data_IF_633846400380
#
_entry.id   IF_633846400380
#
_cell.length_a   1.000
_cell.length_b   1.000
_cell.length_c   1.000
_cell.angle_alpha   90.00
_cell.angle_beta   90.00
_cell.angle_gamma   90.00
#
_symmetry.space_group_name_H-M   'P 1'
#
loop_
_entity.id
_entity.type
_entity.pdbx_description
1 polymer ?
#
# COMPACT_ATOMS: atom_id res chain seq x y z
N UNK A 1 -33.42 6.51 25.89
CA UNK A 1 -33.65 6.92 24.82
C UNK A 1 -33.23 5.91 23.30
N UNK A 2 -33.78 5.49 22.46
CA UNK A 2 -33.99 4.55 21.76
C UNK A 2 -33.17 4.67 20.40
N UNK A 3 -32.31 3.36 21.05
CA UNK A 3 -31.22 2.97 19.60
C UNK A 3 -32.00 2.60 18.23
N UNK A 4 -31.92 3.04 17.66
CA UNK A 4 -32.27 2.64 16.17
C UNK A 4 -31.93 3.87 14.54
N UNK A 5 -31.56 3.54 13.37
CA UNK A 5 -31.00 2.42 12.95
C UNK A 5 -29.61 3.22 12.09
N UNK A 6 -28.79 1.78 12.25
CA UNK A 6 -27.75 2.12 11.33
C UNK A 6 -28.22 1.24 9.87
N UNK A 7 -28.84 3.00 9.03
CA UNK A 7 -28.92 2.79 7.76
C UNK A 7 -28.33 3.16 6.79
N UNK A 8 -27.17 2.87 5.96
CA UNK A 8 -26.76 2.99 4.43
C UNK A 8 -25.40 1.59 4.99
N UNK A 9 -25.97 0.70 4.11
CA UNK A 9 -24.39 0.34 3.44
C UNK A 9 -24.15 1.23 2.50
N UNK A 10 -23.54 1.90 2.90
CA UNK A 10 -22.57 2.78 1.75
C UNK A 10 -21.41 2.69 2.07
N UNK A 11 -20.53 1.54 2.29
CA UNK A 11 -19.30 1.83 2.57
C UNK A 11 -18.47 1.24 1.76
N UNK A 12 -18.23 2.28 0.39
CA UNK A 12 -17.35 1.95 -0.79
C UNK A 12 -15.96 1.30 -0.69
N UNK A 13 -15.79 1.36 0.99
CA UNK A 13 -14.23 0.83 1.46
C UNK A 13 -14.42 -1.15 0.79
N UNK A 14 -15.64 -1.57 0.92
CA UNK A 14 -15.46 -3.20 0.35
C UNK A 14 -14.92 -2.92 -0.52
N UNK A 15 -15.10 -2.13 -2.01
CA UNK A 15 -14.40 -2.40 -3.18
C UNK A 15 -13.02 -1.60 -3.72
N UNK A 16 -12.51 -1.28 -2.66
CA UNK A 16 -10.90 -1.33 -2.28
C UNK A 16 -9.75 -1.88 -2.37
N UNK A 17 -10.53 -3.33 -2.21
CA UNK A 17 -9.48 -4.31 -2.44
C UNK A 17 -9.60 -5.40 -4.04
N UNK A 18 -10.15 -4.93 -5.15
CA UNK A 18 -10.37 -6.42 -6.14
C UNK A 18 -9.30 -6.42 -6.85
N UNK A 19 -8.36 -5.10 -6.89
CA UNK A 19 -6.87 -5.16 -8.23
C UNK A 19 -5.67 -5.98 -7.25
N UNK A 20 -6.05 -6.05 -6.15
CA UNK A 20 -4.63 -6.73 -5.55
C UNK A 20 -4.44 -8.00 -5.07
N UNK A 21 -6.21 -8.41 -4.85
CA UNK A 21 -7.03 -9.58 -4.60
C UNK A 21 -6.49 -10.52 -5.43
N UNK A 22 -7.25 -9.75 -7.00
CA UNK A 22 -7.46 -10.53 -8.61
C UNK A 22 -5.73 -11.02 -9.01
N UNK A 23 -5.15 -10.02 -8.68
CA UNK A 23 -3.44 -10.11 -9.04
C UNK A 23 -2.83 -10.95 -8.30
N UNK A 24 -3.13 -11.57 -7.04
CA UNK A 24 -2.74 -12.49 -6.03
C UNK A 24 -3.41 -13.83 -6.49
N UNK A 25 -4.60 -13.72 -7.02
CA UNK A 25 -5.39 -15.06 -7.68
C UNK A 25 -5.34 -15.22 -8.94
N UNK A 26 -4.78 -14.63 -9.70
CA UNK A 26 -4.24 -15.05 -11.10
C UNK A 26 -3.16 -15.73 -11.50
N UNK A 27 -3.33 -16.55 -12.40
CA UNK A 27 -2.26 -17.38 -12.74
C UNK A 27 -1.31 -16.61 -12.85
N UNK A 28 0.06 -16.77 -12.48
CA UNK A 28 1.14 -16.04 -12.75
C UNK A 28 1.61 -15.86 -14.28
N UNK A 29 1.84 -14.88 -15.09
CA UNK A 29 2.28 -14.54 -16.29
C UNK A 29 1.19 -14.63 -17.76
N UNK A 30 0.17 -14.59 -17.23
CA UNK A 30 -0.87 -14.69 -18.30
C UNK A 30 -1.28 -12.73 -18.70
N UNK A 31 -1.89 -12.91 -19.70
CA UNK A 31 -2.13 -11.76 -20.63
C UNK A 31 -2.99 -10.95 -19.15
N UNK A 32 -3.66 -11.61 -18.42
CA UNK A 32 -4.65 -11.04 -17.45
C UNK A 32 -4.16 -10.47 -16.53
N UNK A 33 -3.12 -11.54 -15.84
CA UNK A 33 -2.02 -10.73 -14.33
C UNK A 33 -0.86 -9.77 -15.16
N UNK A 34 -0.38 -9.58 -16.48
CA UNK A 34 -0.18 -8.78 -16.90
C UNK A 34 -0.93 -7.56 -17.07
N UNK A 35 -2.14 -7.25 -17.38
CA UNK A 35 -3.04 -6.16 -17.63
C UNK A 35 -3.58 -5.42 -15.79
N UNK A 36 -3.99 -6.33 -15.36
CA UNK A 36 -3.87 -6.07 -13.96
C UNK A 36 -2.78 -5.30 -13.57
N UNK A 37 -2.03 -5.98 -13.39
CA UNK A 37 -0.59 -5.64 -12.82
C UNK A 37 -0.46 -4.47 -13.39
N UNK A 38 -0.24 -4.03 -14.95
CA UNK A 38 -0.29 -2.59 -15.27
C UNK A 38 -0.71 -1.58 -14.94
N UNK A 39 -2.39 -2.06 -14.83
CA UNK A 39 -3.18 -0.88 -13.85
C UNK A 39 -2.59 -0.41 -12.63
N UNK A 40 -2.64 -1.93 -11.71
CA UNK A 40 -2.38 -1.20 -10.12
C UNK A 40 -0.42 -0.91 -10.31
N UNK A 41 0.39 -1.21 -11.26
CA UNK A 41 1.16 -0.75 -11.25
C UNK A 41 1.45 1.34 -11.38
N UNK A 42 0.38 1.57 -12.08
CA UNK A 42 0.30 3.13 -12.77
C UNK A 42 -0.51 3.79 -11.29
N UNK A 43 -1.48 2.86 -10.88
CA UNK A 43 -2.25 3.89 -9.87
C UNK A 43 -1.10 3.79 -8.09
N UNK A 44 -0.05 3.14 -8.41
CA UNK A 44 0.65 2.83 -7.36
C UNK A 44 1.74 4.14 -7.44
N UNK A 45 1.84 4.56 -8.70
CA UNK A 45 3.14 5.32 -8.88
C UNK A 45 2.14 7.01 -8.81
N UNK A 46 1.04 7.15 -9.01
CA UNK A 46 0.21 8.08 -9.17
C UNK A 46 -0.48 8.38 -7.42
N UNK A 47 -1.10 7.62 -6.51
CA UNK A 47 -0.76 7.36 -5.22
C UNK A 47 0.22 7.93 -4.69
N UNK A 48 1.74 7.37 -4.79
CA UNK A 48 2.83 7.63 -4.35
C UNK A 48 3.18 9.08 -4.42
N UNK A 49 3.12 9.60 -5.68
CA UNK A 49 3.11 11.13 -6.00
C UNK A 49 2.00 12.19 -5.10
N UNK A 50 0.93 11.51 -5.09
CA UNK A 50 -0.52 12.21 -4.68
C UNK A 50 0.12 12.36 -3.13
N UNK A 51 0.80 11.57 -2.41
CA UNK A 51 0.96 11.38 -1.53
C UNK A 51 2.66 12.66 -0.46
N UNK A 52 2.96 13.05 -1.61
CA UNK A 52 3.71 13.98 -1.29
C UNK A 52 3.26 15.63 -0.82
N UNK A 53 1.77 15.67 -1.33
CA UNK A 53 1.08 16.46 -1.05
C UNK A 53 0.59 16.66 0.44
N UNK A 54 0.29 15.34 0.85
CA UNK A 54 0.11 15.03 2.26
C UNK A 54 0.81 15.05 3.90
N UNK A 55 0.58 16.72 3.88
CA UNK A 55 1.54 17.52 4.95
C UNK A 55 1.04 17.01 6.28
N UNK A 56 -0.39 16.68 6.58
CA UNK A 56 -1.44 16.79 7.81
C UNK A 56 -0.77 15.80 8.78
N UNK A 57 0.29 14.53 8.45
CA UNK A 57 0.63 13.83 9.69
C UNK A 57 1.76 13.98 10.27
N UNK A 58 2.62 15.21 9.83
CA UNK A 58 3.34 15.46 10.95
C UNK A 58 3.84 16.79 11.28
N UNK A 59 3.55 17.56 11.03
CA UNK A 59 3.79 19.06 11.44
C UNK A 59 4.22 19.68 10.31
N UNK A 60 4.37 19.41 8.86
CA UNK A 60 4.95 19.89 7.34
C UNK A 60 6.32 19.18 7.45
N UNK A 61 6.69 18.44 7.67
CA UNK A 61 7.46 17.36 8.02
C UNK A 61 7.25 15.96 6.82
N UNK A 62 8.27 15.59 6.40
CA UNK A 62 8.44 14.22 5.99
C UNK A 62 8.25 12.76 7.05
N UNK A 63 7.11 12.59 6.84
CA UNK A 63 6.30 11.37 7.35
C UNK A 63 6.34 9.68 7.03
N UNK A 64 6.25 8.72 7.46
CA UNK A 64 6.23 7.29 7.22
C UNK A 64 5.38 7.15 5.60
N UNK A 65 4.86 8.11 5.27
CA UNK A 65 3.73 8.12 4.30
C UNK A 65 4.86 8.29 2.65
N UNK A 66 5.69 9.20 3.50
CA UNK A 66 6.48 9.91 2.12
C UNK A 66 7.47 8.81 1.99
N UNK A 67 8.21 7.68 2.90
CA UNK A 67 9.20 7.04 2.85
C UNK A 67 8.68 6.40 2.14
N UNK A 68 7.68 5.60 2.19
CA UNK A 68 6.64 4.74 1.29
C UNK A 68 6.71 4.70 0.33
N UNK A 69 6.33 5.98 0.09
CA UNK A 69 6.03 6.71 -1.41
C UNK A 69 7.45 6.66 -2.54
N UNK A 70 8.51 6.98 -1.84
CA UNK A 70 9.66 7.31 -2.44
C UNK A 70 10.28 5.51 -2.69
N UNK A 71 10.22 4.99 -1.31
CA UNK A 71 10.24 3.35 -1.88
C UNK A 71 9.42 2.73 -2.87
N UNK A 72 8.18 2.95 -3.27
CA UNK A 72 7.28 2.61 -4.33
C UNK A 72 7.44 3.38 -5.20
N UNK A 73 8.15 4.40 -5.80
CA UNK A 73 8.22 5.24 -6.94
C UNK A 73 9.57 4.09 -7.66
N UNK A 74 10.36 3.90 -6.56
CA UNK A 74 12.21 3.20 -6.64
C UNK A 74 11.77 1.89 -7.28
N UNK A 75 11.11 1.00 -6.64
CA UNK A 75 10.61 -0.32 -7.02
C UNK A 75 9.65 -0.71 -7.78
N UNK A 76 8.75 0.02 -8.43
CA UNK A 76 7.88 -0.22 -9.35
C UNK A 76 7.75 -0.17 -10.32
N UNK A 77 9.14 1.01 -10.85
CA UNK A 77 10.09 0.76 -12.46
C UNK A 77 10.53 -0.40 -12.38
N UNK A 78 11.48 -0.70 -11.59
CA UNK A 78 12.01 -1.85 -11.18
C UNK A 78 11.22 -3.12 -11.61
N UNK A 79 10.04 -3.32 -10.82
CA UNK A 79 9.29 -4.26 -11.27
C UNK A 79 8.59 -4.54 -12.51
N UNK A 80 8.34 -3.19 -13.15
CA UNK A 80 7.94 -3.25 -14.89
C UNK A 80 9.44 -3.55 -15.36
N UNK A 81 10.43 -3.26 -15.11
CA UNK A 81 11.68 -3.34 -16.14
C UNK A 81 12.15 -4.65 -16.04
N UNK A 82 11.86 -5.49 -15.02
CA UNK A 82 12.34 -7.11 -14.73
C UNK A 82 11.50 -7.95 -15.36
N UNK A 83 9.81 -7.71 -15.32
CA UNK A 83 8.71 -7.98 -16.07
C UNK A 83 9.25 -8.19 -17.53
N UNK A 84 9.51 -6.90 -18.03
CA UNK A 84 9.35 -6.85 -20.01
C UNK A 84 10.97 -7.55 -19.70
N UNK A 85 11.72 -7.65 -18.96
CA UNK A 85 13.29 -8.18 -19.36
C UNK A 85 12.91 -9.89 -19.37
N UNK A 86 11.78 -10.41 -19.03
CA UNK A 86 11.43 -11.84 -18.76
C UNK A 86 12.60 -12.38 -17.28
N UNK A 87 13.21 -11.71 -16.83
CA UNK A 87 13.95 -11.62 -15.19
C UNK A 87 12.97 -11.94 -14.17
N UNK A 88 11.59 -12.99 -14.40
CA UNK A 88 11.15 -13.51 -13.20
C UNK A 88 11.29 -13.67 -12.15
N UNK A 89 12.44 -14.32 -11.67
CA UNK A 89 13.12 -14.27 -9.95
C UNK A 89 13.48 -12.92 -9.43
N UNK A 90 13.50 -12.10 -10.26
CA UNK A 90 13.84 -10.70 -9.71
C UNK A 90 12.93 -10.01 -9.90
N UNK A 91 12.07 -9.87 -10.54
CA UNK A 91 10.38 -9.20 -10.44
C UNK A 91 10.07 -10.16 -9.50
N UNK A 92 10.11 -11.29 -8.85
CA UNK A 92 8.93 -11.50 -7.29
C UNK A 92 10.25 -11.17 -6.72
N UNK A 93 11.52 -10.80 -6.24
CA UNK A 93 12.11 -10.36 -5.30
C UNK A 93 12.15 -8.72 -5.38
N UNK A 94 11.31 -8.01 -6.38
CA UNK A 94 11.33 -7.23 -6.35
C UNK A 94 9.63 -6.62 -5.90
N UNK A 95 8.84 -7.24 -6.09
CA UNK A 95 7.36 -7.21 -5.76
C UNK A 95 7.45 -7.69 -4.34
N UNK A 96 8.05 -8.37 -3.80
CA UNK A 96 8.02 -8.86 -2.12
C UNK A 96 9.25 -7.57 -1.06
N UNK A 97 10.11 -7.32 -2.00
CA UNK A 97 10.58 -5.82 -1.35
C UNK A 97 9.35 -4.91 -1.01
N UNK A 98 8.75 -4.59 -2.15
CA UNK A 98 7.80 -3.64 -2.24
C UNK A 98 6.69 -3.84 -0.81
N UNK A 99 6.18 -4.65 -0.70
CA UNK A 99 5.66 -5.27 0.17
C UNK A 99 5.64 -5.28 1.06
N UNK A 100 7.21 -5.54 1.79
CA UNK A 100 7.58 -5.76 2.96
C UNK A 100 8.25 -4.92 3.58
N UNK A 101 8.92 -4.10 2.56
CA UNK A 101 9.27 -2.90 2.95
C UNK A 101 7.91 -1.58 3.21
N UNK A 102 7.10 -1.97 2.42
CA UNK A 102 5.71 -0.97 3.01
C UNK A 102 4.69 -2.03 4.60
N UNK A 103 5.13 -2.75 4.62
CA UNK A 103 4.71 -3.45 5.78
C UNK A 103 5.32 -3.15 6.99
N UNK A 104 6.53 -2.67 6.89
CA UNK A 104 7.51 -2.63 7.92
C UNK A 104 7.53 -1.05 8.09
N UNK A 105 7.44 -0.26 7.05
CA UNK A 105 6.89 1.41 7.45
C UNK A 105 5.36 1.50 8.08
N UNK A 106 4.84 0.37 7.68
CA UNK A 106 3.35 0.71 7.95
C UNK A 106 3.24 0.31 9.32
N UNK A 107 3.96 -0.76 9.61
CA UNK A 107 3.85 -1.46 11.20
C UNK A 107 5.00 -0.59 12.37
N UNK A 108 6.08 0.26 11.43
CA UNK A 108 6.80 0.88 12.63
C UNK A 108 5.94 2.57 13.08
N UNK A 109 4.76 2.49 12.17
CA UNK A 109 4.11 3.88 12.22
C UNK A 109 3.09 3.85 13.34
N UNK A 110 2.61 2.37 13.15
CA UNK A 110 1.27 2.09 13.96
C UNK A 110 2.03 1.85 15.44
N UNK A 111 3.25 1.82 16.01
CA UNK A 111 3.33 1.89 17.06
C UNK A 111 4.42 3.31 17.82
N UNK A 112 4.16 4.20 17.13
CA UNK A 112 3.82 5.35 17.36
C UNK A 112 3.91 6.14 18.27
N UNK A 113 4.52 7.06 19.40
CA UNK A 113 3.78 7.35 20.46
C UNK A 113 2.26 8.19 19.50
N UNK A 114 1.03 8.21 20.38
CA UNK A 114 -0.06 9.12 20.06
C UNK A 114 -0.98 8.21 19.16
N UNK A 115 -0.51 7.05 18.43
CA UNK A 115 -1.13 6.21 17.95
C UNK A 115 -1.66 4.81 18.46
N UNK A 116 -3.10 4.74 18.76
CA UNK A 116 -3.81 3.92 19.22
C UNK A 116 -3.19 2.73 19.63
N UNK A 117 -2.58 2.08 19.38
CA UNK A 117 -1.56 0.48 19.93
C UNK A 117 -0.41 1.29 20.15
N UNK A 118 0.08 1.96 19.92
CA UNK A 118 1.47 3.09 20.89
C UNK A 118 0.98 3.58 22.27
N UNK A 119 -0.50 4.31 22.30
CA UNK A 119 -0.48 4.47 23.37
C UNK A 119 -1.28 3.71 24.62
N UNK A 120 -1.74 2.08 23.71
CA UNK A 120 -2.19 0.70 24.64
C UNK A 120 -0.66 0.55 24.85
N UNK A 121 0.18 0.25 24.61
CA UNK A 121 1.42 0.09 24.71
C UNK A 121 2.06 0.47 26.27
N UNK A 122 1.93 2.12 26.01
CA UNK A 122 2.70 3.32 26.82
C UNK A 122 1.74 2.89 28.01
N UNK A 123 0.56 2.73 28.33
CA UNK A 123 -0.31 2.39 29.29
C UNK A 123 -0.13 1.12 30.07
N UNK A 124 0.39 -0.14 29.69
CA UNK A 124 0.75 -1.57 30.21
C UNK A 124 1.54 -1.81 31.29
N UNK A 125 2.90 -0.61 31.14
CA UNK A 125 4.18 -0.37 31.55
C UNK A 125 4.20 1.56 32.00
#
# INVERSE_FOLDING_TARGET
>A
MPLLPVGYPDHPSILAMPLGVSQLLLPKGTMRHRAVGYVWCGLMIFTALVSFAIHGLNSGGLSSIHLFSVLTLVLVPVIIHRARTGQVAKHQRAVLGLIVGGLVIAGLFTFLPGRVLGVLVQRLF
#
